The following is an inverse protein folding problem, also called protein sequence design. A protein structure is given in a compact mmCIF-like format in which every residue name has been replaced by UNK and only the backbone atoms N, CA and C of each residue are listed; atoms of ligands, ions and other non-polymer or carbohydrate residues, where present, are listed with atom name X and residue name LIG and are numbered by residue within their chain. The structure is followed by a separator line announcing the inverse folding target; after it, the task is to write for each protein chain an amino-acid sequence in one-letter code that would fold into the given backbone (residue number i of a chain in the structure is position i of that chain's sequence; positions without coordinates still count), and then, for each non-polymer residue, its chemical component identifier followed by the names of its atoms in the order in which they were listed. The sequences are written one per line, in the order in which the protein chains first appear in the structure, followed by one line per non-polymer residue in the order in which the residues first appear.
data_IF_994664438427
#
_entry.id   IF_994664438427
#
_cell.length_a   1.000
_cell.length_b   1.000
_cell.length_c   1.000
_cell.angle_alpha   90.00
_cell.angle_beta   90.00
_cell.angle_gamma   90.00
#
_symmetry.space_group_name_H-M   'P 1'
#
loop_
_entity.id
_entity.type
_entity.pdbx_description
1 polymer ?
#
# COMPACT_ATOMS: atom_id res chain seq x y z
N UNK A 1 -8.65 14.50 -5.16
CA UNK A 1 -7.15 14.75 -4.84
C UNK A 1 -6.47 14.03 -3.91
N UNK A 2 -6.74 13.71 -2.82
CA UNK A 2 -5.95 12.40 -1.87
C UNK A 2 -5.60 11.37 -2.18
N UNK A 3 -6.71 10.84 -3.24
CA UNK A 3 -6.39 9.23 -4.31
C UNK A 3 -5.63 9.89 -5.49
N UNK A 4 -5.51 10.77 -5.69
CA UNK A 4 -4.36 11.64 -6.59
C UNK A 4 -2.96 11.27 -6.40
N UNK A 5 -2.56 12.57 -5.45
CA UNK A 5 -1.61 12.21 -4.34
C UNK A 5 -1.62 10.75 -3.98
N UNK A 6 -2.10 9.96 -3.72
CA UNK A 6 -1.54 8.50 -3.30
C UNK A 6 -1.31 7.92 -4.80
N UNK A 7 -1.72 8.53 -6.08
CA UNK A 7 -1.42 7.55 -6.96
C UNK A 7 -2.32 6.32 -7.42
N UNK A 8 -3.14 6.42 -7.10
CA UNK A 8 -4.15 5.01 -7.68
C UNK A 8 -5.22 5.94 -9.19
N UNK A 9 -5.08 7.09 -8.91
CA UNK A 9 -5.75 7.69 -9.93
C UNK A 9 -4.92 8.79 -10.40
N UNK A 10 -5.25 9.29 -11.98
CA UNK A 10 -4.35 10.43 -12.89
C UNK A 10 -5.22 11.42 -13.34
N UNK A 11 -5.93 12.33 -13.29
CA UNK A 11 -5.97 13.32 -13.76
C UNK A 11 -5.98 13.21 -15.73
N UNK A 12 -6.86 12.85 -16.69
CA UNK A 12 -6.52 12.85 -18.09
C UNK A 12 -7.54 14.05 -18.83
N UNK A 13 -7.76 14.61 -18.99
CA UNK A 13 -8.67 15.50 -20.06
C UNK A 13 -10.02 15.83 -19.03
N UNK A 14 -9.54 16.25 -17.58
CA UNK A 14 -10.47 16.10 -17.00
C UNK A 14 -11.46 14.73 -16.08
N UNK A 15 -10.93 14.05 -16.38
CA UNK A 15 -11.61 12.81 -16.07
C UNK A 15 -10.39 11.79 -14.61
N UNK A 16 -10.87 11.66 -13.92
CA UNK A 16 -10.09 10.25 -12.91
C UNK A 16 -10.06 9.03 -13.90
N UNK A 17 -8.69 8.81 -14.02
CA UNK A 17 -8.11 7.47 -14.85
C UNK A 17 -7.53 6.96 -13.37
N UNK A 18 -7.73 5.13 -13.47
CA UNK A 18 -6.99 4.54 -12.74
C UNK A 18 -5.83 4.08 -13.03
N UNK A 19 -4.84 4.30 -12.17
CA UNK A 19 -3.41 4.34 -12.47
C UNK A 19 -3.05 3.12 -11.60
N UNK A 20 -1.24 2.56 -12.05
CA UNK A 20 -0.77 1.41 -11.19
C UNK A 20 -0.03 2.38 -9.95
N UNK A 21 0.24 2.15 -9.16
CA UNK A 21 0.89 2.16 -7.68
C UNK A 21 2.79 1.99 -8.14
N UNK A 22 3.37 2.33 -8.28
CA UNK A 22 4.80 1.95 -8.89
C UNK A 22 5.41 1.73 -7.26
N UNK A 23 5.18 2.25 -6.19
CA UNK A 23 6.08 1.96 -5.43
C UNK A 23 5.15 0.62 -4.32
N UNK A 24 4.51 -0.16 -4.78
CA UNK A 24 3.68 -1.17 -4.24
C UNK A 24 4.63 -2.74 -5.16
N UNK A 25 4.87 -2.29 -6.17
CA UNK A 25 5.75 -3.03 -6.88
C UNK A 25 6.73 -4.51 -6.22
N UNK A 26 7.09 -4.02 -5.32
CA UNK A 26 8.06 -4.63 -4.54
C UNK A 26 7.86 -5.59 -3.62
N UNK A 27 6.11 -5.23 -3.22
CA UNK A 27 5.28 -5.95 -1.96
C UNK A 27 5.23 -7.63 -2.71
N UNK A 28 4.59 -8.50 -1.80
CA UNK A 28 4.15 -9.45 -2.60
C UNK A 28 2.91 -9.18 -2.65
N UNK A 29 2.17 -10.01 -4.03
CA UNK A 29 0.51 -10.16 -3.94
C UNK A 29 -0.40 -9.65 -3.03
N UNK A 30 0.15 -10.37 -1.68
CA UNK A 30 -1.39 -10.89 -0.81
C UNK A 30 -0.83 -9.58 -0.48
N UNK A 31 0.27 -8.64 0.16
CA UNK A 31 0.28 -7.53 0.48
C UNK A 31 -0.02 -6.81 -0.49
N UNK A 32 -0.12 -6.86 -1.95
CA UNK A 32 -0.58 -5.44 -2.20
C UNK A 32 -2.49 -5.73 -1.97
N UNK A 33 -3.05 -7.12 -2.13
CA UNK A 33 -4.33 -7.11 -2.19
C UNK A 33 -5.07 -6.27 -0.43
N UNK A 34 -3.89 -6.66 0.52
CA UNK A 34 -4.20 -6.21 1.81
C UNK A 34 -3.95 -4.65 1.82
N UNK A 35 -3.16 -4.02 1.48
CA UNK A 35 -3.19 -2.54 1.07
C UNK A 35 -4.23 -1.89 -0.01
N UNK A 36 -4.82 -3.10 -0.77
CA UNK A 36 -5.61 -2.11 -1.34
C UNK A 36 -7.19 -1.88 -0.52
N UNK A 37 -7.16 -3.28 0.27
CA UNK A 37 -8.51 -3.59 1.05
C UNK A 37 -8.85 -2.69 2.28
N UNK A 38 -7.83 -2.41 2.96
CA UNK A 38 -7.52 -1.49 3.66
C UNK A 38 -7.69 0.35 3.24
N UNK A 39 -7.27 0.33 2.48
CA UNK A 39 -8.22 1.52 1.57
C UNK A 39 -9.34 1.31 1.50
N UNK A 40 -10.10 0.23 0.47
CA UNK A 40 -11.39 0.34 0.74
C UNK A 40 -12.12 0.43 1.57
N UNK A 41 -11.59 -0.35 2.98
CA UNK A 41 -12.46 -0.40 4.05
C UNK A 41 -12.57 0.94 5.07
N UNK A 42 -11.19 1.44 4.86
CA UNK A 42 -11.26 2.99 5.05
C UNK A 42 -11.96 3.59 4.63
N UNK A 43 -12.13 3.98 3.57
CA UNK A 43 -13.22 5.07 2.90
C UNK A 43 -14.64 4.37 3.07
N UNK A 44 -15.05 3.19 3.31
CA UNK A 44 -16.19 2.38 3.21
C UNK A 44 -16.76 3.41 4.97
N UNK A 45 -15.94 2.84 5.78
CA UNK A 45 -16.08 3.56 7.10
C UNK A 45 -16.02 4.88 7.06
N UNK A 46 -15.31 5.32 6.52
CA UNK A 46 -15.23 6.91 6.53
C UNK A 46 -16.75 7.82 6.48
N UNK A 47 -17.24 7.15 5.13
CA UNK A 47 -18.82 7.18 4.26
C UNK A 47 -19.56 6.62 4.91
N UNK A 48 -19.66 5.89 6.13
CA UNK A 48 -20.56 4.95 6.31
C UNK A 48 -21.63 5.59 6.70
N UNK A 49 -21.87 7.26 7.19
CA UNK A 49 -23.13 7.56 7.67
C UNK A 49 -23.78 8.41 6.30
N UNK A 50 -22.93 8.40 5.36
CA UNK A 50 -22.83 9.78 3.96
C UNK A 50 -24.54 8.99 2.93
N UNK A 51 -25.23 9.51 2.73
CA UNK A 51 -26.26 9.90 2.28
C UNK A 51 -26.17 9.44 0.64
N UNK A 52 -25.06 9.63 0.22
CA UNK A 52 -24.87 9.33 -1.00
C UNK A 52 -23.27 8.36 -1.46
N UNK A 53 -23.52 7.45 -0.13
CA UNK A 53 -22.75 6.37 -0.19
C UNK A 53 -22.90 5.38 -1.59
N UNK A 54 -23.33 5.68 -2.30
CA UNK A 54 -23.70 4.98 -3.51
C UNK A 54 -22.59 5.12 -4.77
N UNK A 55 -22.26 6.38 -4.70
CA UNK A 55 -21.17 6.96 -5.66
C UNK A 55 -19.63 6.60 -5.20
N UNK A 56 -19.53 6.20 -4.01
CA UNK A 56 -18.44 4.96 -4.05
C UNK A 56 -18.01 3.64 -4.66
N UNK A 57 -19.36 3.44 -5.53
CA UNK A 57 -19.27 2.22 -6.14
C UNK A 57 -18.27 2.67 -7.44
N UNK A 58 -18.31 4.02 -8.02
CA UNK A 58 -17.23 4.12 -9.08
C UNK A 58 -16.06 4.24 -8.47
N UNK A 59 -15.73 4.94 -7.18
CA UNK A 59 -14.40 4.88 -6.58
C UNK A 59 -13.82 3.47 -6.65
N UNK A 60 -14.51 2.92 -5.83
CA UNK A 60 -14.14 1.56 -5.52
C UNK A 60 -13.68 0.47 -6.49
N UNK A 61 -14.72 0.57 -7.54
CA UNK A 61 -14.28 0.23 -9.04
C UNK A 61 -12.99 0.83 -9.99
N UNK A 62 -12.69 1.71 -9.29
CA UNK A 62 -11.36 2.79 -9.69
C UNK A 62 -10.58 2.20 -8.83
N UNK A 63 -10.64 1.64 -7.73
CA UNK A 63 -9.40 1.37 -7.06
C UNK A 63 -8.84 -0.40 -7.73
N UNK A 64 -9.74 -1.12 -7.63
CA UNK A 64 -9.98 -2.19 -8.42
C UNK A 64 -9.01 -2.19 -9.61
N UNK A 65 -9.49 -1.24 -10.73
CA UNK A 65 -8.96 -1.51 -12.02
C UNK A 65 -7.33 -1.09 -11.51
N UNK A 66 -6.70 0.25 -10.41
CA UNK A 66 -5.79 0.88 -9.93
C UNK A 66 -4.90 -0.78 -9.50
N UNK A 67 -5.15 -1.31 -8.62
CA UNK A 67 -4.67 -2.83 -8.32
C UNK A 67 -4.72 -4.12 -9.14
N UNK A 68 -5.39 -3.94 -10.22
CA UNK A 68 -5.08 -4.78 -11.60
C UNK A 68 -4.30 -4.13 -12.18
N UNK A 69 -3.92 -2.93 -12.23
CA UNK A 69 -2.67 -2.65 -13.22
C UNK A 69 -1.44 -2.56 -12.34
N UNK A 70 -1.33 -2.66 -10.84
CA UNK A 70 -0.16 -2.39 -9.84
C UNK A 70 0.03 -4.11 -10.27
N UNK A 71 -0.77 -4.89 -10.12
CA UNK A 71 -0.31 -6.45 -10.50
C UNK A 71 0.50 -6.48 -11.65
N UNK A 72 -0.21 -5.68 -13.24
CA UNK A 72 0.01 -6.11 -14.31
C UNK A 72 1.15 -5.41 -14.07
N UNK A 73 1.30 -4.79 -13.48
CA UNK A 73 3.12 -4.00 -13.61
C UNK A 73 3.96 -5.03 -13.29
N UNK A 74 3.50 -5.83 -11.67
CA UNK A 74 4.66 -6.54 -10.83
C UNK A 74 4.53 -7.66 -11.53
N UNK A 75 3.61 -8.27 -12.39
CA UNK A 75 4.03 -9.38 -13.39
C UNK A 75 4.63 -9.47 -14.42
N UNK A 76 5.14 -8.17 -15.00
CA UNK A 76 5.39 -8.07 -16.07
C UNK A 76 4.46 -7.93 -17.24
N UNK A 77 3.34 -7.73 -16.96
CA UNK A 77 2.01 -7.70 -17.46
C UNK A 77 1.55 -6.57 -19.16
N UNK A 78 1.50 -6.22 -19.88
CA UNK A 78 0.87 -5.42 -20.54
C UNK A 78 -0.26 -4.77 -20.25
N UNK A 79 -1.26 -5.82 -20.03
CA UNK A 79 -2.58 -5.53 -19.60
C UNK A 79 -3.27 -5.36 -18.37
N UNK A 80 -3.98 -5.03 -18.03
CA UNK A 80 -4.69 -5.66 -16.58
C UNK A 80 -5.79 -6.59 -16.98
N UNK A 81 -5.92 -6.79 -18.19
CA UNK A 81 -7.32 -7.81 -18.75
C UNK A 81 -6.41 -8.90 -18.47
N UNK A 82 -5.45 -9.09 -18.67
CA UNK A 82 -4.50 -10.50 -18.41
C UNK A 82 -4.36 -10.91 -17.06
N UNK A 83 -4.24 -10.03 -16.27
CA UNK A 83 -4.50 -9.82 -14.47
C UNK A 83 -5.65 -10.48 -13.92
N UNK A 84 -6.89 -10.03 -14.36
CA UNK A 84 -7.96 -10.59 -14.43
C UNK A 84 -8.51 -12.13 -14.83
N UNK A 85 -7.85 -12.30 -16.24
CA UNK A 85 -7.98 -13.66 -16.44
C UNK A 85 -7.40 -14.79 -15.53
N UNK A 86 -6.22 -14.35 -15.03
CA UNK A 86 -5.27 -15.33 -14.14
C UNK A 86 -5.58 -15.16 -12.51
N UNK A 87 -6.14 -14.61 -12.14
CA UNK A 87 -6.40 -14.36 -10.93
C UNK A 87 -7.51 -13.91 -10.42
N UNK A 88 -8.96 -14.17 -11.41
CA UNK A 88 -10.27 -13.91 -11.28
C UNK A 88 -10.55 -12.33 -11.34
N UNK A 89 -11.75 -12.63 -11.25
CA UNK A 89 -12.49 -10.96 -11.09
C UNK A 89 -12.26 -10.31 -9.71
N UNK A 90 -11.89 -11.19 -8.28
CA UNK A 90 -11.35 -10.26 -7.19
C UNK A 90 -10.29 -10.32 -7.64
N UNK A 91 -9.57 -10.36 -8.22
CA UNK A 91 -7.79 -10.16 -8.38
C UNK A 91 -7.16 -11.41 -6.72
N UNK A 92 -7.41 -12.66 -6.96
CA UNK A 92 -7.48 -13.82 -5.73
C UNK A 92 -6.05 -13.98 -5.79
N UNK A 93 -5.30 -13.76 -4.65
CA UNK A 93 -4.11 -14.46 -4.68
C UNK A 93 -3.78 -15.40 -4.84
N UNK A 94 -2.91 -16.80 -5.85
CA UNK A 94 -2.81 -17.80 -6.16
C UNK A 94 -2.01 -18.60 -4.69
N UNK A 95 -1.57 -17.83 -3.77
CA UNK A 95 -0.80 -18.26 -2.84
C UNK A 95 -1.54 -18.33 -1.63
N UNK A 96 -2.20 -17.40 -1.08
CA UNK A 96 -2.65 -17.23 0.18
C UNK A 96 -4.07 -17.35 0.26
N UNK A 97 -4.66 -16.94 -1.21
CA UNK A 97 -5.98 -17.15 -1.83
C UNK A 97 -7.00 -15.70 -0.90
N UNK A 98 -6.04 -15.07 -0.72
CA UNK A 98 -6.99 -13.38 -0.61
C UNK A 98 -7.16 -13.01 -1.47
N UNK A 99 -8.52 -12.34 -1.39
CA UNK A 99 -9.49 -11.48 -2.53
C UNK A 99 -9.62 -9.92 -2.46
N UNK A 100 -9.85 -9.22 -3.31
CA UNK A 100 -9.78 -8.10 -3.05
C UNK A 100 -11.59 -7.80 -2.74
N UNK A 101 -11.67 -7.33 -1.83
CA UNK A 101 -12.58 -6.65 -1.24
C UNK A 101 -13.64 -6.16 -1.76
N UNK A 102 -14.65 -6.06 -2.05
CA UNK A 102 -15.60 -5.67 -2.86
C UNK A 102 -16.98 -5.55 -2.15
N UNK A 103 -17.91 -4.72 -1.72
CA UNK A 103 -18.93 -4.55 -0.81
C UNK A 103 -19.61 -4.52 -1.58
N UNK A 104 -21.25 -5.56 -1.25
CA UNK A 104 -22.33 -6.49 -2.15
C UNK A 104 -22.80 -4.80 -2.35
N UNK A 105 -23.43 -4.49 -1.17
CA UNK A 105 -23.73 -3.08 -1.46
C UNK A 105 -23.64 -1.98 -0.48
N UNK A 106 -24.02 -0.55 -1.34
CA UNK A 106 -23.39 0.69 -0.55
C UNK A 106 -24.50 1.30 0.20
N UNK A 107 -25.17 0.23 0.92
CA UNK A 107 -26.39 1.20 1.76
C UNK A 107 -25.61 1.69 3.38
N UNK A 108 -25.87 3.00 3.71
CA UNK A 108 -26.01 3.45 4.29
C UNK A 108 -26.10 3.35 6.28
N UNK A 109 -24.89 3.43 6.81
CA UNK A 109 -24.95 2.29 8.05
C UNK A 109 -25.21 3.42 9.29
N UNK A 110 -26.20 3.13 9.84
CA UNK A 110 -26.77 4.43 10.87
C UNK A 110 -26.29 4.27 12.29
N UNK A 111 -25.40 3.07 12.35
CA UNK A 111 -24.94 2.97 13.50
C UNK A 111 -23.29 2.75 13.64
N UNK A 112 -22.57 3.34 14.10
CA UNK A 112 -21.86 3.97 14.18
C UNK A 112 -21.02 2.81 15.13
N UNK A 113 -20.08 1.64 14.25
CA UNK A 113 -19.25 0.70 14.64
C UNK A 113 -18.31 0.31 13.85
N UNK A 114 -16.88 0.56 14.75
CA UNK A 114 -15.70 0.23 14.50
C UNK A 114 -15.59 -1.56 14.29
N UNK A 115 -16.61 -2.03 13.14
CA UNK A 115 -16.07 -3.83 12.97
C UNK A 115 -14.46 -3.97 12.14
N UNK A 116 -13.99 -4.48 13.19
CA UNK A 116 -12.58 -4.91 13.13
C UNK A 116 -11.57 -3.72 12.93
N UNK A 117 -10.66 -3.92 13.76
CA UNK A 117 -9.45 -2.91 13.69
C UNK A 117 -8.72 -3.61 12.30
N UNK A 118 -8.56 -2.30 11.30
CA UNK A 118 -7.92 -1.77 10.41
C UNK A 118 -6.03 -2.30 10.52
N UNK A 119 -5.67 -3.52 10.77
CA UNK A 119 -4.13 -3.23 10.95
C UNK A 119 -3.48 -2.75 10.56
N UNK A 120 -2.71 -1.25 10.76
CA UNK A 120 -2.01 -0.20 10.23
C UNK A 120 -0.74 -1.36 9.74
N UNK A 121 -0.43 -2.08 10.18
CA UNK A 121 1.02 -2.83 9.69
C UNK A 121 1.06 -3.52 7.89
N UNK A 122 0.18 -2.99 7.18
CA UNK A 122 0.28 -3.03 6.55
C UNK A 122 0.54 -1.55 5.54
N UNK A 123 0.24 -0.30 6.36
CA UNK A 123 -0.20 1.58 5.60
C UNK A 123 1.84 1.25 5.89
N UNK A 124 2.05 0.58 6.91
CA UNK A 124 3.65 0.68 7.22
C UNK A 124 4.74 0.16 6.70
N UNK A 125 4.06 -0.69 5.53
CA UNK A 125 5.10 -1.42 4.48
C UNK A 125 5.47 -1.47 3.48
N UNK A 126 6.00 -0.33 3.45
CA UNK A 126 6.62 0.56 2.59
C UNK A 126 8.47 0.12 2.25
N UNK A 127 8.71 -0.50 1.22
CA UNK A 127 9.75 -1.27 1.12
C UNK A 127 10.71 -0.34 1.38
N UNK A 128 10.87 1.19 1.53
CA UNK A 128 11.87 1.81 2.28
C UNK A 128 11.62 1.88 3.91
N UNK A 129 11.05 0.98 4.30
CA UNK A 129 10.41 0.78 6.07
C UNK A 129 10.93 -0.31 6.38
N UNK A 130 11.18 -1.85 5.36
CA UNK A 130 11.49 -2.53 5.67
C UNK A 130 13.03 -2.81 6.32
N UNK A 131 14.44 -1.58 5.83
CA UNK A 131 15.12 -1.97 6.65
C UNK A 131 15.30 -1.63 8.38
N UNK A 132 14.60 -0.43 8.21
CA UNK A 132 13.99 -0.06 9.77
C UNK A 132 13.07 -0.22 10.72
N UNK A 133 11.88 -1.53 10.20
CA UNK A 133 11.49 -2.27 10.82
C UNK A 133 11.91 -3.10 11.74
N UNK A 134 12.72 -4.07 10.83
CA UNK A 134 13.24 -5.12 11.58
C UNK A 134 14.16 -4.47 12.49
N UNK A 135 14.55 -3.62 12.75
CA UNK A 135 15.76 -3.09 13.78
C UNK A 135 14.87 -2.59 14.68
N UNK A 136 13.57 -2.18 14.57
CA UNK A 136 12.93 -1.42 16.01
C UNK A 136 12.43 -2.41 16.76
N UNK A 137 12.74 -4.00 16.34
CA UNK A 137 12.41 -5.21 17.47
C UNK A 137 13.20 -5.37 18.25
N UNK A 138 14.76 -4.88 17.76
CA UNK A 138 15.76 -4.98 18.72
C UNK A 138 15.81 -4.59 19.75
N UNK A 139 16.18 -5.00 21.01
CA UNK A 139 16.86 -4.66 22.31
C UNK A 139 17.71 -3.19 21.41
N UNK A 140 17.25 -2.14 22.77
CA UNK A 140 18.11 -0.78 22.30
C UNK A 140 19.37 -1.29 22.44
N UNK A 141 20.57 -0.70 21.78
CA UNK A 141 22.27 -1.45 21.92
C UNK A 141 22.77 -0.69 22.84
N UNK A 142 22.15 1.06 23.58
CA UNK A 142 22.29 1.38 24.53
C UNK A 142 21.79 1.25 25.74
N UNK A 143 20.66 1.12 25.99
CA UNK A 143 20.43 0.72 27.47
C UNK A 143 19.50 -0.39 27.53
N UNK A 144 19.50 -1.13 26.49
CA UNK A 144 18.63 -2.54 26.05
C UNK A 144 17.39 -2.59 26.41
N UNK A 145 16.76 -1.80 26.34
CA UNK A 145 15.16 -1.48 26.32
C UNK A 145 14.60 -1.86 25.07
N UNK A 146 13.29 -2.45 25.09
CA UNK A 146 12.42 -2.83 24.11
C UNK A 146 11.17 -2.15 23.72
N UNK A 147 11.18 -1.16 24.87
CA UNK A 147 9.97 0.11 24.13
C UNK A 147 10.67 1.27 24.26
N UNK A 148 9.57 2.12 23.04
CA UNK A 148 10.22 3.29 22.83
C UNK A 148 11.66 3.40 22.22
N UNK A 149 11.95 2.50 21.12
CA UNK A 149 13.56 2.25 20.40
C UNK A 149 12.95 3.51 19.39
N UNK A 150 14.23 4.37 19.53
CA UNK A 150 13.96 5.32 18.27
C UNK A 150 15.14 4.60 17.38
N UNK A 151 15.78 4.75 16.04
CA UNK A 151 16.50 4.16 15.11
C UNK A 151 17.33 5.84 14.64
N UNK A 152 18.11 5.54 15.38
CA UNK A 152 19.44 7.22 14.51
C UNK A 152 20.09 7.05 13.70
N UNK A 153 20.13 8.06 12.50
CA UNK A 153 21.19 7.56 11.46
C UNK A 153 22.44 8.40 11.61
N UNK A 154 23.41 7.47 12.29
CA UNK A 154 24.94 8.00 12.55
C UNK A 154 25.45 9.35 11.56
N UNK A 155 24.58 8.86 10.47
CA UNK A 155 25.30 9.41 9.12
C UNK A 155 24.27 9.91 8.15
N UNK A 156 23.92 11.26 7.62
CA UNK A 156 23.41 11.34 7.11
C UNK A 156 23.40 10.51 5.61
N UNK A 157 22.19 10.60 4.65
CA UNK A 157 22.16 9.96 3.51
C UNK A 157 22.69 10.72 2.43
N UNK A 158 22.67 11.79 2.85
CA UNK A 158 23.45 13.24 1.82
C UNK A 158 24.98 12.98 1.71
N UNK A 159 25.61 12.43 3.05
CA UNK A 159 27.41 12.52 2.91
C UNK A 159 27.69 11.04 2.67
N UNK A 160 26.33 9.70 2.84
CA UNK A 160 26.94 8.48 1.93
C UNK A 160 26.58 8.87 0.60
N UNK A 161 25.85 9.61 -0.37
CA UNK A 161 25.99 9.68 -1.54
C UNK A 161 26.55 10.46 -2.10
N UNK A 162 27.68 11.18 -1.11
CA UNK A 162 28.99 12.53 -1.89
C UNK A 162 30.14 11.52 -1.30
N UNK A 163 29.92 10.45 -0.48
CA UNK A 163 31.54 9.08 -0.58
C UNK A 163 30.98 8.16 -1.76
N UNK A 164 29.51 7.86 -1.71
CA UNK A 164 29.53 6.83 -2.55
C UNK A 164 29.93 7.72 -4.61
N UNK A 165 29.88 8.49 -4.58
CA UNK A 165 30.20 8.96 -5.54
C UNK A 165 32.05 9.36 -5.87
N UNK A 166 32.43 9.43 -4.35
CA UNK A 166 33.54 9.40 -4.68
C UNK A 166 34.48 7.81 -4.60
N UNK A 167 33.83 7.19 -4.49
CA UNK A 167 34.14 5.75 -4.61
C UNK A 167 35.20 5.19 -3.43
N UNK A 168 34.32 5.98 -2.25
CA UNK A 168 35.34 5.92 -0.46
C UNK A 168 34.08 5.46 0.09
N UNK A 169 33.48 4.10 -0.03
CA UNK A 169 32.38 3.45 0.70
C UNK A 169 33.04 2.38 1.32
N UNK A 170 33.40 2.19 3.03
CA UNK A 170 33.64 1.71 3.77
C UNK A 170 32.90 0.10 3.56
N UNK A 171 33.08 -1.15 3.89
CA UNK A 171 32.34 -2.40 3.84
C UNK A 171 31.10 -1.81 5.01
N UNK A 172 31.48 -1.58 5.95
CA UNK A 172 30.81 -1.44 7.12
C UNK A 172 29.40 0.09 6.78
N UNK A 173 29.45 0.65 5.34
CA UNK A 173 29.04 1.54 5.34
C UNK A 173 27.64 1.43 4.04
N UNK A 174 27.76 -0.05 3.48
CA UNK A 174 27.36 -0.96 2.17
C UNK A 174 26.36 -1.24 3.28
N UNK A 175 26.18 -2.08 4.26
CA UNK A 175 25.37 -2.61 5.19
C UNK A 175 24.14 -1.68 6.04
#
# INVERSE_FOLDING_TARGET
EKATLSGFFKKKRGKFVPTRVGWLINLDHADIIRYFNSVIRGNLNYYSSSNNRKSLGSFIHGLKWSCARTLALKYKLRLASKVFRRCGSKLKCPETNLELFIPKTFKAIKIFGCNEPVSDDILFKKWRNKLTRSNLFKRCIICGSTEQIEIHHVRAIKDLKKKAKKKVLDFFTMQ
#
